data_IF_385349324949
#
_entry.id   IF_385349324949
#
_cell.length_a   1.000
_cell.length_b   1.000
_cell.length_c   1.000
_cell.angle_alpha   90.00
_cell.angle_beta   90.00
_cell.angle_gamma   90.00
#
_symmetry.space_group_name_H-M   'P 1'
#
loop_
_entity.id
_entity.type
_entity.pdbx_description
1 polymer ?
#
# COMPACT_ATOMS: atom_id res chain seq x y z
N UNK A 1 -5.76 -0.71 21.21
CA UNK A 1 -5.54 0.23 20.43
C UNK A 1 -5.97 0.22 19.04
N UNK A 2 -6.65 0.94 18.46
CA UNK A 2 -7.11 0.77 17.58
C UNK A 2 -6.67 1.54 16.11
N UNK A 3 -6.19 1.39 15.33
CA UNK A 3 -5.38 2.64 14.53
C UNK A 3 -6.18 2.10 12.75
N UNK A 4 -7.21 3.21 12.13
CA UNK A 4 -7.78 3.03 10.86
C UNK A 4 -6.95 3.76 9.80
N UNK A 5 -7.02 2.84 9.02
CA UNK A 5 -6.13 3.37 7.51
C UNK A 5 -6.86 3.13 6.58
N UNK A 6 -7.07 4.41 5.28
CA UNK A 6 -7.89 4.16 4.06
C UNK A 6 -6.98 4.76 3.27
N UNK A 7 -7.18 4.14 2.11
CA UNK A 7 -6.18 4.15 1.09
C UNK A 7 -6.89 5.05 0.09
N UNK A 8 -6.77 6.09 -1.07
CA UNK A 8 -7.55 6.44 -1.41
C UNK A 8 -6.79 6.42 -2.68
N UNK A 9 -6.92 5.71 -3.85
CA UNK A 9 -5.99 5.60 -5.12
C UNK A 9 -6.42 6.06 -6.72
N UNK A 10 -6.05 7.21 -7.02
CA UNK A 10 -6.08 7.78 -8.59
C UNK A 10 -5.15 6.85 -8.85
N UNK A 11 -6.08 5.92 -9.80
CA UNK A 11 -5.89 5.39 -11.15
C UNK A 11 -5.26 6.07 -12.34
N UNK A 12 -6.05 7.69 -12.25
CA UNK A 12 -5.50 8.42 -13.76
C UNK A 12 -4.32 9.02 -13.30
N UNK A 13 -4.28 9.97 -12.19
CA UNK A 13 -3.42 10.79 -11.62
C UNK A 13 -1.92 10.02 -10.87
N UNK A 14 -2.03 8.78 -10.88
CA UNK A 14 -0.66 7.97 -10.32
C UNK A 14 -0.03 8.49 -9.10
N UNK A 15 -1.66 8.86 -8.17
CA UNK A 15 -1.82 9.79 -6.74
C UNK A 15 -2.30 8.65 -5.38
N UNK A 16 -1.51 8.76 -4.51
CA UNK A 16 -2.50 8.14 -3.39
C UNK A 16 -2.35 8.87 -2.30
N UNK A 17 -3.43 8.97 -1.45
CA UNK A 17 -3.65 9.60 -0.43
C UNK A 17 -3.82 8.41 0.52
N UNK A 18 -2.76 8.21 1.51
CA UNK A 18 -2.78 7.39 2.91
C UNK A 18 -2.91 7.74 4.13
N UNK A 19 -4.21 7.80 4.59
CA UNK A 19 -4.72 7.78 5.98
C UNK A 19 -4.39 7.02 6.66
N UNK A 20 -3.25 7.20 7.79
CA UNK A 20 -2.76 6.41 9.18
C UNK A 20 -3.77 7.42 11.05
N UNK A 21 -4.71 6.78 10.70
CA UNK A 21 -5.14 7.91 12.35
C UNK A 21 -5.70 8.81 11.69
N UNK A 22 -4.86 10.09 12.16
CA UNK A 22 -5.61 11.49 12.18
C UNK A 22 -4.00 11.88 10.77
N UNK A 23 -3.33 11.30 10.92
CA UNK A 23 -2.28 11.98 10.04
C UNK A 23 -2.85 11.01 8.20
N UNK A 24 -2.37 12.17 7.07
CA UNK A 24 -2.79 11.97 5.84
C UNK A 24 -1.22 12.61 5.53
N UNK A 25 -1.07 11.49 4.66
CA UNK A 25 0.33 11.66 3.38
C UNK A 25 -0.15 11.37 1.92
N UNK A 26 0.28 12.48 1.16
CA UNK A 26 0.19 12.25 -0.53
C UNK A 26 1.01 11.58 -0.96
N UNK A 27 0.91 10.63 -2.04
CA UNK A 27 2.00 9.60 -2.53
C UNK A 27 2.06 10.27 -4.32
N UNK A 28 2.92 10.42 -4.69
CA UNK A 28 3.05 11.14 -5.55
C UNK A 28 3.31 9.05 -6.63
N UNK A 29 3.71 9.07 -8.17
CA UNK A 29 4.13 7.88 -8.90
C UNK A 29 3.40 6.60 -7.82
N UNK A 30 1.80 6.66 -7.53
CA UNK A 30 1.81 5.32 -6.84
C UNK A 30 1.42 4.53 -7.82
N UNK A 31 1.69 3.23 -6.88
CA UNK A 31 1.25 1.91 -7.85
C UNK A 31 0.16 0.83 -6.84
N UNK A 32 -1.06 0.83 -7.07
CA UNK A 32 -1.83 0.20 -6.74
C UNK A 32 -1.38 -1.44 -7.25
N UNK A 33 -1.31 -2.28 -6.55
CA UNK A 33 -0.96 -4.11 -7.17
C UNK A 33 -1.63 -4.80 -6.24
N UNK A 34 -2.30 -5.57 -7.03
CA UNK A 34 -2.79 -6.81 -6.55
C UNK A 34 -1.99 -8.08 -6.65
N UNK A 35 -1.23 -8.71 -6.12
CA UNK A 35 -0.92 -9.85 -5.70
C UNK A 35 -0.62 -10.64 -4.70
N UNK A 36 -0.71 -12.08 -5.00
CA UNK A 36 -0.15 -13.01 -3.87
C UNK A 36 0.81 -12.44 -3.00
N UNK A 37 0.56 -12.28 -1.94
CA UNK A 37 1.69 -11.77 -0.51
C UNK A 37 1.32 -12.34 1.08
N UNK A 38 2.45 -12.43 1.99
CA UNK A 38 2.64 -13.17 2.74
C UNK A 38 4.11 -12.70 3.28
N UNK A 39 4.21 -11.48 4.52
CA UNK A 39 4.73 -11.04 5.34
C UNK A 39 6.23 -11.87 6.45
N UNK A 40 7.83 -10.70 5.55
CA UNK A 40 8.47 -11.43 6.76
C UNK A 40 9.49 -10.27 7.32
N UNK A 41 9.55 -9.81 8.46
CA UNK A 41 10.52 -9.01 9.14
C UNK A 41 11.28 -8.71 8.22
N UNK A 42 11.87 -7.39 8.61
CA UNK A 42 13.51 -6.39 7.31
C UNK A 42 12.71 -6.00 6.04
N UNK A 43 11.65 -5.75 5.43
CA UNK A 43 10.94 -4.86 4.25
C UNK A 43 11.66 -5.68 2.70
N UNK A 44 11.83 -6.44 2.69
CA UNK A 44 11.70 -7.21 1.20
C UNK A 44 10.66 -7.95 1.11
N UNK A 45 10.54 -7.68 -0.56
CA UNK A 45 9.42 -8.19 -1.41
C UNK A 45 9.52 -9.32 -1.89
N UNK A 46 9.08 -10.48 -1.30
CA UNK A 46 9.74 -11.76 -2.11
C UNK A 46 8.30 -12.70 -3.20
N UNK A 47 7.84 -13.47 -3.72
CA UNK A 47 6.81 -14.09 -4.44
C UNK A 47 6.15 -15.26 -3.29
N UNK A 48 5.31 -15.78 -3.66
CA UNK A 48 4.18 -15.88 -2.82
C UNK A 48 3.50 -17.61 -3.15
N UNK A 49 4.32 -18.36 -2.09
CA UNK A 49 3.56 -19.70 -2.18
C UNK A 49 2.38 -19.78 -1.39
N UNK A 50 1.27 -20.29 -2.32
CA UNK A 50 0.13 -20.10 -2.20
C UNK A 50 -1.11 -19.41 -2.20
N UNK A 51 -2.32 -19.81 -1.87
CA UNK A 51 -3.56 -19.16 -2.83
C UNK A 51 -3.94 -17.58 -2.02
N UNK A 52 -3.17 -16.85 -1.49
CA UNK A 52 -3.09 -15.34 -0.61
C UNK A 52 -3.14 -14.83 -1.71
N UNK A 53 -4.10 -13.43 -1.74
CA UNK A 53 -4.48 -11.87 -2.73
C UNK A 53 -3.57 -11.11 -1.74
N UNK A 54 -2.84 -9.92 -1.87
CA UNK A 54 -2.53 -8.53 -0.93
C UNK A 54 -2.40 -7.96 -1.84
N UNK A 55 -2.53 -6.57 -1.48
CA UNK A 55 -2.55 -5.08 -1.75
C UNK A 55 -1.72 -4.54 -1.73
N UNK A 56 -1.00 -4.25 -2.80
CA UNK A 56 0.33 -3.50 -2.14
C UNK A 56 0.21 -2.12 -3.13
N UNK A 57 0.28 -0.84 -2.08
CA UNK A 57 0.56 0.37 -2.60
C UNK A 57 2.24 0.56 -1.88
N UNK A 58 2.92 1.14 -3.97
CA UNK A 58 4.00 1.88 -3.66
C UNK A 58 3.53 3.31 -3.88
N UNK A 59 4.54 4.07 -3.81
CA UNK A 59 4.85 5.68 -3.87
C UNK A 59 5.91 6.23 -3.29
N UNK A 60 5.90 8.03 -4.11
CA UNK A 60 7.01 8.59 -3.03
C UNK A 60 5.99 9.62 -1.91
N UNK A 61 6.59 9.60 -0.47
CA UNK A 61 5.67 10.45 -0.24
C UNK A 61 6.06 12.06 -0.41
N UNK A 62 5.24 12.85 -0.27
CA UNK A 62 5.37 14.48 0.12
C UNK A 62 5.49 14.82 1.23
#
# INVERSE_FOLDING_TARGET
>A
MIVRVAIEYDTEAETAVVQIGNEAQEWHRARLTNSAMTETRDGYLLPISGPRQALILTGVPT
#
